data_IF_704413692742
#
_entry.id   IF_704413692742
#
_cell.length_a   1.000
_cell.length_b   1.000
_cell.length_c   1.000
_cell.angle_alpha   90.00
_cell.angle_beta   90.00
_cell.angle_gamma   90.00
#
_symmetry.space_group_name_H-M   'P 1'
#
loop_
_entity.id
_entity.type
_entity.pdbx_description
1 polymer ?
#
# COMPACT_ATOMS: atom_id res chain seq x y z
N UNK A 1 8.93 -0.04 -4.99
CA UNK A 1 7.59 1.25 -4.34
C UNK A 1 7.64 1.18 -3.57
N UNK A 2 7.67 2.01 -2.84
CA UNK A 2 8.11 2.42 -1.47
C UNK A 2 6.84 1.63 -0.26
N UNK A 3 6.02 1.56 -0.94
CA UNK A 3 5.03 0.58 0.34
C UNK A 3 5.26 -0.37 0.28
N UNK A 4 5.89 -1.65 -1.36
CA UNK A 4 5.87 -2.47 -0.89
C UNK A 4 7.05 -2.71 -0.07
N UNK A 5 8.13 -2.15 -0.17
CA UNK A 5 9.68 -2.55 0.19
C UNK A 5 9.00 -1.91 1.95
N UNK A 6 8.20 -1.43 2.37
CA UNK A 6 7.46 -1.30 3.04
C UNK A 6 7.30 -2.59 4.03
N UNK A 7 5.96 -3.24 3.06
CA UNK A 7 5.00 -4.36 3.28
C UNK A 7 6.18 -5.52 3.79
N UNK A 8 7.01 -5.63 2.75
CA UNK A 8 8.11 -6.48 2.93
C UNK A 8 9.10 -6.48 4.22
N UNK A 9 9.46 -5.35 4.68
CA UNK A 9 9.98 -4.84 5.89
C UNK A 9 9.55 -5.76 7.35
N UNK A 10 7.96 -5.12 7.29
CA UNK A 10 7.19 -5.62 8.29
C UNK A 10 6.61 -7.36 8.00
N UNK A 11 6.73 -7.84 7.24
CA UNK A 11 6.60 -9.23 6.92
C UNK A 11 8.06 -9.94 7.49
N UNK A 12 8.68 -9.24 6.86
CA UNK A 12 10.31 -9.54 8.01
C UNK A 12 10.42 -9.98 9.24
N UNK A 13 9.72 -8.54 9.84
CA UNK A 13 10.14 -8.38 11.41
C UNK A 13 8.85 -9.49 11.81
N UNK A 14 7.47 -9.28 11.23
CA UNK A 14 6.81 -10.18 11.69
C UNK A 14 6.99 -11.60 11.93
N UNK A 15 8.08 -12.40 10.68
CA UNK A 15 8.45 -13.77 10.99
C UNK A 15 9.12 -14.01 11.59
N UNK A 16 10.66 -13.04 12.21
CA UNK A 16 11.54 -12.95 12.97
C UNK A 16 10.78 -12.91 14.80
N UNK A 17 9.90 -12.04 15.22
CA UNK A 17 8.68 -11.83 16.03
C UNK A 17 7.55 -13.66 16.10
N UNK A 18 7.32 -14.32 15.09
CA UNK A 18 6.88 -15.60 15.39
C UNK A 18 7.59 -16.57 16.04
N UNK A 19 9.22 -16.70 14.49
CA UNK A 19 10.33 -17.64 15.28
C UNK A 19 10.62 -17.47 16.91
N UNK A 20 10.66 -16.33 17.34
CA UNK A 20 11.59 -15.91 18.36
C UNK A 20 9.99 -16.28 19.82
N UNK A 21 8.98 -16.03 19.23
CA UNK A 21 7.41 -16.60 20.09
C UNK A 21 7.50 -17.89 20.30
N UNK A 22 7.69 -18.72 19.32
CA UNK A 22 8.20 -20.33 19.34
C UNK A 22 8.91 -20.88 20.04
N UNK A 23 10.19 -20.43 20.08
CA UNK A 23 11.03 -20.43 21.33
C UNK A 23 10.80 -20.18 22.55
N UNK A 24 10.41 -18.82 23.22
CA UNK A 24 9.69 -18.74 24.06
C UNK A 24 8.48 -19.57 24.65
N UNK A 25 7.83 -19.97 23.83
CA UNK A 25 6.73 -20.66 23.99
C UNK A 25 7.06 -22.59 24.02
N UNK A 26 8.24 -22.56 23.35
CA UNK A 26 8.56 -24.03 23.97
C UNK A 26 9.28 -23.88 25.27
N UNK A 27 10.26 -22.79 25.47
CA UNK A 27 10.84 -22.78 26.79
C UNK A 27 9.45 -22.82 28.05
N UNK A 28 8.06 -21.75 27.76
CA UNK A 28 7.38 -22.59 29.01
C UNK A 28 6.79 -23.67 29.07
N UNK A 29 6.47 -24.23 27.39
CA UNK A 29 6.53 -25.93 27.98
C UNK A 29 6.87 -26.97 28.96
N UNK A 30 8.40 -26.63 28.36
CA UNK A 30 9.67 -27.37 29.09
C UNK A 30 9.48 -27.16 30.40
N UNK A 31 9.96 -25.45 30.80
CA UNK A 31 9.48 -25.16 32.64
C UNK A 31 8.00 -25.81 33.00
N UNK A 32 7.14 -26.21 32.46
CA UNK A 32 5.90 -26.58 33.21
C UNK A 32 6.51 -27.87 33.51
N UNK A 33 7.55 -28.71 32.96
CA UNK A 33 7.47 -30.34 32.91
C UNK A 33 8.38 -30.48 34.01
N UNK A 34 9.25 -28.87 34.34
CA UNK A 34 10.41 -28.92 35.44
C UNK A 34 10.00 -28.43 36.72
N UNK A 35 8.33 -28.25 36.60
CA UNK A 35 8.08 -27.36 37.43
C UNK A 35 8.94 -26.08 38.15
N UNK A 36 9.74 -25.46 37.27
CA UNK A 36 10.60 -23.91 37.64
C UNK A 36 9.24 -23.01 37.14
N UNK A 37 8.81 -22.26 38.04
CA UNK A 37 8.00 -21.37 38.05
C UNK A 37 8.81 -20.08 37.31
N UNK A 38 10.00 -20.14 37.83
CA UNK A 38 10.62 -18.45 37.84
C UNK A 38 10.88 -18.50 35.76
N UNK A 39 11.52 -19.79 35.13
CA UNK A 39 11.12 -19.55 33.66
C UNK A 39 10.27 -19.45 33.13
N UNK A 40 9.04 -20.08 33.44
CA UNK A 40 7.36 -20.44 33.34
C UNK A 40 7.07 -18.85 32.99
N UNK A 41 6.95 -18.23 34.18
CA UNK A 41 6.50 -16.52 34.11
C UNK A 41 7.32 -16.06 32.92
N UNK A 42 8.78 -15.73 32.94
CA UNK A 42 9.85 -15.19 32.47
C UNK A 42 8.74 -15.88 30.81
N UNK A 43 9.19 -16.68 30.30
CA UNK A 43 8.93 -17.21 28.91
C UNK A 43 7.79 -17.05 28.14
N UNK A 44 6.14 -16.91 29.32
CA UNK A 44 4.79 -16.96 29.21
C UNK A 44 5.13 -14.93 28.79
N UNK A 45 6.27 -13.99 29.58
CA UNK A 45 6.06 -12.86 29.52
C UNK A 45 6.61 -12.52 28.05
N UNK A 46 7.70 -12.97 27.85
CA UNK A 46 8.24 -12.73 26.18
C UNK A 46 7.12 -13.16 25.08
N UNK A 47 6.86 -14.71 25.23
CA UNK A 47 5.62 -14.83 24.39
C UNK A 47 4.78 -13.67 24.14
N UNK A 48 4.61 -13.03 25.21
CA UNK A 48 3.09 -12.28 25.25
C UNK A 48 3.76 -10.89 24.26
N UNK A 49 4.79 -10.88 24.24
CA UNK A 49 5.79 -9.10 23.81
C UNK A 49 5.79 -9.95 21.93
N UNK A 50 6.23 -10.80 22.08
CA UNK A 50 6.27 -11.47 20.81
C UNK A 50 4.90 -11.45 19.81
N UNK A 51 3.85 -11.76 20.62
CA UNK A 51 2.82 -11.89 20.35
C UNK A 51 1.98 -10.78 19.75
N UNK A 52 2.23 -9.40 20.60
CA UNK A 52 1.95 -8.22 20.31
C UNK A 52 2.85 -7.67 18.60
N UNK A 53 4.19 -7.76 18.93
CA UNK A 53 4.64 -7.61 17.74
C UNK A 53 4.32 -7.76 16.30
N UNK A 54 3.75 -9.76 16.54
CA UNK A 54 3.09 -9.92 15.44
C UNK A 54 1.86 -9.25 14.89
N UNK A 55 1.09 -8.96 15.99
CA UNK A 55 -0.38 -8.55 15.92
C UNK A 55 0.11 -6.65 15.56
N UNK A 56 0.94 -5.92 15.97
CA UNK A 56 1.60 -4.88 14.84
C UNK A 56 1.86 -4.59 13.59
N UNK A 57 2.50 -5.52 13.51
CA UNK A 57 3.03 -6.10 12.29
C UNK A 57 1.84 -6.34 11.19
N UNK A 58 1.12 -7.48 11.46
CA UNK A 58 0.39 -7.40 10.82
C UNK A 58 -1.12 -6.00 10.32
N UNK A 59 -1.20 -5.33 11.21
CA UNK A 59 -2.23 -4.06 10.97
C UNK A 59 -1.05 -3.30 10.50
N UNK A 60 -0.04 -2.99 10.50
CA UNK A 60 0.71 -2.05 8.96
C UNK A 60 0.73 -2.78 8.30
N UNK A 61 0.99 -4.36 7.96
CA UNK A 61 0.57 -4.78 6.28
C UNK A 61 -0.47 -4.86 5.78
N UNK A 62 -1.59 -4.66 6.97
CA UNK A 62 -2.97 -4.81 6.22
C UNK A 62 -3.69 -3.27 5.89
N UNK A 63 -2.49 -2.68 6.48
CA UNK A 63 -3.27 -1.24 6.28
C UNK A 63 -2.63 -0.42 5.20
N UNK A 64 -1.15 -0.69 4.62
CA UNK A 64 -0.02 -0.34 3.49
C UNK A 64 -1.09 -1.14 2.00
N UNK A 65 -1.17 -2.36 2.19
CA UNK A 65 -1.33 -3.02 1.38
C UNK A 65 -3.28 -2.56 0.59
N UNK A 66 -3.96 -1.96 2.05
CA UNK A 66 -5.19 -1.42 1.64
C UNK A 66 -5.15 -0.19 0.52
N UNK A 67 -3.62 0.81 0.92
CA UNK A 67 -3.46 1.95 0.19
C UNK A 67 -2.94 1.12 -0.75
N UNK A 68 -2.37 0.36 -1.28
CA UNK A 68 -1.63 0.10 -2.49
C UNK A 68 -2.91 -0.39 -3.41
N UNK A 69 -3.59 -1.12 -2.87
CA UNK A 69 -4.38 -1.85 -3.68
C UNK A 69 -5.10 -0.63 -4.15
N UNK A 70 -5.73 0.63 -3.31
CA UNK A 70 -6.66 1.81 -4.22
C UNK A 70 -5.69 2.58 -5.20
N UNK A 71 -4.40 2.77 -4.89
CA UNK A 71 -3.20 3.62 -6.21
C UNK A 71 -3.27 2.89 -6.89
N UNK A 72 -2.96 1.30 -7.06
CA UNK A 72 -3.08 0.58 -8.15
C UNK A 72 -4.74 0.74 -9.14
N UNK A 73 -5.60 0.75 -8.38
CA UNK A 73 -6.75 1.02 -8.77
C UNK A 73 -6.97 2.39 -9.60
N UNK A 74 -6.38 3.27 -9.18
CA UNK A 74 -6.81 4.80 -9.79
C UNK A 74 -5.94 4.43 -11.27
N UNK A 75 -4.40 3.91 -10.92
CA UNK A 75 -3.35 3.99 -11.63
C UNK A 75 -4.09 3.33 -12.23
N UNK A 76 -5.04 2.32 -12.88
CA UNK A 76 -5.13 1.41 -13.64
C UNK A 76 -6.42 2.20 -14.62
N UNK A 77 -7.44 2.83 -13.69
CA UNK A 77 -8.52 3.52 -14.29
C UNK A 77 -7.82 4.58 -15.08
N UNK A 78 -6.65 5.32 -14.64
CA UNK A 78 -6.43 6.71 -15.37
C UNK A 78 -5.67 6.31 -16.86
N UNK A 79 -4.76 5.08 -16.26
CA UNK A 79 -3.99 4.35 -17.78
C UNK A 79 -5.37 4.10 -18.89
N UNK A 80 -6.19 3.63 -18.41
CA UNK A 80 -7.25 2.69 -18.92
C UNK A 80 -7.92 4.55 -19.92
N UNK A 81 -8.18 5.07 -19.30
CA UNK A 81 -8.73 6.32 -19.61
C UNK A 81 -7.76 7.07 -20.85
N UNK A 82 -6.39 7.04 -20.21
CA UNK A 82 -5.56 7.87 -21.13
C UNK A 82 -5.45 7.00 -22.68
N UNK A 83 -5.33 5.91 -22.21
CA UNK A 83 -5.44 4.84 -23.38
C UNK A 83 -6.74 4.96 -24.78
N UNK A 84 -7.52 5.10 -23.81
CA UNK A 84 -9.32 5.47 -24.39
C UNK A 84 -8.99 6.66 -25.24
N UNK A 85 -8.46 8.05 -24.94
CA UNK A 85 -8.30 9.05 -25.10
C UNK A 85 -7.79 9.08 -26.67
N UNK A 86 -6.55 8.40 -26.38
CA UNK A 86 -5.28 8.44 -27.29
C UNK A 86 -5.98 7.72 -28.36
N UNK A 87 -6.35 6.89 -28.47
CA UNK A 87 -7.12 5.43 -29.54
C UNK A 87 -8.42 6.33 -30.19
N UNK A 88 -8.96 6.87 -29.34
CA UNK A 88 -10.00 8.10 -30.00
C UNK A 88 -9.59 9.35 -30.42
N UNK A 89 -8.68 9.23 -29.93
CA UNK A 89 -7.66 11.39 -30.57
C UNK A 89 -8.42 11.88 -31.90
N UNK A 90 -8.20 11.15 -33.06
CA UNK A 90 -8.77 11.70 -34.15
C UNK A 90 -9.94 11.72 -34.33
N UNK A 91 -11.14 10.81 -34.03
CA UNK A 91 -12.71 10.99 -33.81
C UNK A 91 -12.79 11.97 -32.50
N UNK A 92 -12.15 12.30 -31.59
CA UNK A 92 -12.35 13.01 -30.42
C UNK A 92 -12.47 14.65 -31.29
N UNK A 93 -10.67 14.78 -32.02
CA UNK A 93 -10.59 16.07 -32.55
C UNK A 93 -11.54 16.44 -33.83
N UNK A 94 -12.30 15.26 -34.11
CA UNK A 94 -13.17 15.67 -35.87
C UNK A 94 -14.43 16.15 -34.93
N UNK A 95 -14.54 15.43 -33.54
CA UNK A 95 -16.02 15.93 -32.89
C UNK A 95 -16.31 17.00 -32.30
N UNK A 96 -14.99 17.30 -31.43
CA UNK A 96 -14.80 18.77 -30.57
C UNK A 96 -15.44 19.69 -31.34
N UNK A 97 -15.22 19.86 -32.88
CA UNK A 97 -15.52 21.11 -33.67
C UNK A 97 -17.49 20.87 -33.41
N UNK A 98 -17.85 19.75 -33.36
CA UNK A 98 -19.28 19.93 -32.92
C UNK A 98 -19.91 20.66 -31.62
N UNK A 99 -18.95 20.20 -30.39
CA UNK A 99 -19.42 20.52 -29.17
C UNK A 99 -19.01 21.20 -28.82
N UNK A 100 -20.06 22.62 -28.97
CA UNK A 100 -19.88 24.03 -28.32
C UNK A 100 -18.91 24.97 -28.66
N UNK A 101 -19.07 25.74 -29.08
CA UNK A 101 -18.10 27.09 -30.07
C UNK A 101 -17.71 27.89 -28.45
N UNK A 102 -18.38 27.80 -27.83
CA UNK A 102 -17.96 28.30 -26.39
C UNK A 102 -16.66 27.43 -25.41
N UNK A 103 -16.98 26.28 -25.77
CA UNK A 103 -15.74 24.97 -25.43
C UNK A 103 -14.68 25.40 -25.94
N UNK A 104 -14.32 25.84 -27.29
CA UNK A 104 -13.06 25.76 -28.03
C UNK A 104 -12.89 27.11 -27.96
N UNK A 105 -13.94 28.14 -27.38
CA UNK A 105 -13.46 29.74 -27.00
C UNK A 105 -12.26 29.31 -26.02
N UNK A 106 -12.67 29.00 -25.19
CA UNK A 106 -12.08 28.41 -23.87
C UNK A 106 -10.65 27.69 -23.58
N UNK A 107 -10.59 26.85 -24.31
CA UNK A 107 -9.51 25.87 -24.99
C UNK A 107 -8.49 26.78 -25.52
N UNK A 108 -8.95 27.31 -26.89
CA UNK A 108 -7.93 28.76 -27.32
C UNK A 108 -7.18 29.52 -25.95
N UNK A 109 -8.19 29.67 -25.61
CA UNK A 109 -7.79 30.95 -24.22
C UNK A 109 -6.53 30.08 -23.63
N UNK A 110 -6.78 28.93 -22.85
CA UNK A 110 -5.85 28.15 -21.96
C UNK A 110 -4.62 28.14 -22.75
N UNK A 111 -4.97 27.34 -24.00
CA UNK A 111 -3.61 27.67 -25.10
C UNK A 111 -2.79 29.09 -25.06
N UNK A 112 -3.24 29.66 -25.46
CA UNK A 112 -2.70 31.73 -25.74
C UNK A 112 -2.13 31.53 -24.47
N UNK A 113 -2.95 31.79 -23.23
CA UNK A 113 -2.08 31.85 -22.18
C UNK A 113 -0.79 30.97 -21.71
N UNK A 114 -1.13 29.44 -22.21
CA UNK A 114 0.24 28.72 -22.40
C UNK A 114 1.40 29.17 -23.06
N UNK A 115 0.90 29.33 -24.34
CA UNK A 115 2.30 29.88 -25.39
C UNK A 115 2.68 31.28 -24.64
N UNK A 116 2.27 32.29 -23.84
CA UNK A 116 2.55 33.37 -23.22
C UNK A 116 3.26 33.23 -21.92
N UNK A 117 3.28 32.08 -21.38
CA UNK A 117 4.22 31.46 -20.18
C UNK A 117 4.82 30.57 -20.45
N UNK A 118 5.72 30.82 -22.11
CA UNK A 118 7.38 30.05 -22.33
C UNK A 118 7.78 29.16 -21.56
N UNK A 119 7.73 27.64 -21.12
CA UNK A 119 9.19 27.43 -20.83
C UNK A 119 9.92 27.43 -22.29
#
# INVERSE_FOLDING_TARGET
>A
MLLEQEIENYTKSMNTCTEEKKVSDQAYFNSINYYDQKTMMTSLQISAVYNTCISEARLRISAKNAILNKLNFYHNLLYTKYNFLTEKRETILKNINVIDADLLQELNTINQTLDQYNF
#
